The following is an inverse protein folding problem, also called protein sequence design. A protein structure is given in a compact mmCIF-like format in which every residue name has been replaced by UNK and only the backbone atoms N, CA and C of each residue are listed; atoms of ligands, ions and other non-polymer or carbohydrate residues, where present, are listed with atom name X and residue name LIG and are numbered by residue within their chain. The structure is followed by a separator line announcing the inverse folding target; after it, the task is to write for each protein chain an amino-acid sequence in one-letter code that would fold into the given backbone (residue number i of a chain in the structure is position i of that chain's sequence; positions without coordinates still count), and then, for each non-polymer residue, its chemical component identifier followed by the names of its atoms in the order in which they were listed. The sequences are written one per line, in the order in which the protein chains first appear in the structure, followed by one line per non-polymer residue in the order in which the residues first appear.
data_IF_243085896578
#
_entry.id   IF_243085896578
#
_cell.length_a   1.000
_cell.length_b   1.000
_cell.length_c   1.000
_cell.angle_alpha   90.00
_cell.angle_beta   90.00
_cell.angle_gamma   90.00
#
_symmetry.space_group_name_H-M   'P 1'
#
loop_
_entity.id
_entity.type
_entity.pdbx_description
1 polymer ?
#
# COMPACT_ATOMS: atom_id res chain seq x y z
N UNK A 1 5.76 35.05 68.83
CA UNK A 1 6.89 36.23 68.03
C UNK A 1 7.85 34.78 67.21
N UNK A 2 7.46 34.90 65.86
CA UNK A 2 8.02 34.61 64.11
C UNK A 2 8.25 36.01 63.04
N UNK A 3 9.42 35.95 63.11
CA UNK A 3 9.80 37.32 62.34
C UNK A 3 9.48 36.87 60.95
N UNK A 4 8.38 37.39 60.30
CA UNK A 4 8.72 37.12 58.85
C UNK A 4 9.93 38.27 58.07
N UNK A 5 10.83 37.53 57.46
CA UNK A 5 11.58 38.94 56.17
C UNK A 5 11.36 38.90 55.04
N UNK A 6 10.96 40.04 54.48
CA UNK A 6 10.55 40.32 53.73
C UNK A 6 11.59 40.84 52.67
N UNK A 7 11.70 40.10 51.44
CA UNK A 7 12.69 40.21 50.39
C UNK A 7 11.78 41.09 49.27
N UNK A 8 12.38 42.59 48.94
CA UNK A 8 12.21 43.11 47.81
C UNK A 8 12.98 43.07 47.04
N UNK A 9 12.20 41.94 46.10
CA UNK A 9 12.67 42.14 44.47
C UNK A 9 12.42 43.55 43.61
N UNK A 10 13.54 43.99 43.60
CA UNK A 10 13.29 45.08 42.34
C UNK A 10 13.53 44.36 40.45
N UNK A 11 12.63 44.54 40.62
CA UNK A 11 12.32 44.24 38.51
C UNK A 11 12.37 45.48 37.75
N UNK A 12 13.66 45.14 37.34
CA UNK A 12 13.69 46.23 36.04
C UNK A 12 13.18 45.94 35.09
N UNK A 13 12.05 46.84 34.39
CA UNK A 13 11.50 47.20 33.18
C UNK A 13 12.72 47.56 31.91
N UNK A 14 12.70 46.47 30.90
CA UNK A 14 13.80 46.25 29.80
C UNK A 14 12.79 46.59 28.71
N UNK A 15 12.64 48.16 28.12
CA UNK A 15 11.93 48.51 27.20
C UNK A 15 12.48 47.59 25.62
N UNK A 16 11.86 46.96 25.52
CA UNK A 16 11.71 46.00 24.10
C UNK A 16 11.57 47.15 22.97
N UNK A 17 12.43 47.39 22.22
CA UNK A 17 12.34 47.95 20.67
C UNK A 17 11.81 46.69 19.76
N UNK A 18 10.59 47.28 19.55
CA UNK A 18 10.10 46.39 18.48
C UNK A 18 10.83 46.36 16.98
N UNK A 19 11.10 45.40 16.70
CA UNK A 19 11.68 45.24 14.97
C UNK A 19 10.49 45.06 14.49
N UNK A 20 10.59 46.11 13.49
CA UNK A 20 9.31 45.69 12.34
C UNK A 20 9.90 45.10 11.36
N UNK A 21 9.84 43.51 11.91
CA UNK A 21 9.80 42.73 10.52
C UNK A 21 9.02 43.35 8.91
N UNK A 22 9.32 43.63 7.95
CA UNK A 22 9.75 43.63 6.68
C UNK A 22 8.37 42.55 6.39
N UNK A 23 7.08 43.49 6.48
CA UNK A 23 6.20 41.85 5.51
C UNK A 23 6.26 41.64 4.17
N UNK A 24 6.92 40.59 4.15
CA UNK A 24 7.49 40.38 2.56
C UNK A 24 5.50 39.77 2.60
N UNK A 25 4.83 40.08 1.09
CA UNK A 25 3.67 39.49 0.66
C UNK A 25 3.97 37.80 0.35
N UNK A 26 3.18 37.25 1.48
CA UNK A 26 3.21 35.70 1.48
C UNK A 26 3.12 35.28 -0.25
N UNK A 27 3.81 34.74 -1.31
CA UNK A 27 3.12 34.20 -2.18
C UNK A 27 2.65 33.25 -2.09
N UNK A 28 0.98 33.12 -2.85
CA UNK A 28 0.33 32.39 -2.66
C UNK A 28 0.90 30.84 -2.76
N UNK A 29 0.28 30.09 -2.02
CA UNK A 29 0.73 28.39 -2.42
C UNK A 29 0.39 27.80 -3.90
N UNK A 30 1.62 27.41 -4.26
CA UNK A 30 1.26 26.65 -5.71
C UNK A 30 -0.17 25.68 -5.13
N UNK A 31 -1.19 25.98 -6.18
CA UNK A 31 -2.44 24.95 -6.15
C UNK A 31 -1.67 23.26 -6.23
N UNK A 32 -2.76 22.97 -4.81
CA UNK A 32 -2.15 21.50 -4.89
C UNK A 32 -3.05 20.09 -6.33
N UNK A 33 -2.21 19.90 -6.68
CA UNK A 33 -2.63 19.25 -7.63
C UNK A 33 -3.94 18.16 -7.32
N UNK A 34 -4.83 18.14 -8.28
CA UNK A 34 -5.78 16.77 -7.96
C UNK A 34 -5.75 15.27 -8.18
N UNK A 35 -6.23 14.80 -7.19
CA UNK A 35 -6.45 13.46 -7.48
C UNK A 35 -5.83 12.61 -8.83
N UNK A 36 -6.74 13.89 -9.83
CA UNK A 36 -6.90 12.51 -11.13
C UNK A 36 -5.66 13.04 -11.76
N UNK A 37 -4.76 14.10 -11.56
CA UNK A 37 -3.49 14.56 -11.97
C UNK A 37 -2.91 13.74 -11.80
N UNK A 38 -2.67 13.58 -10.47
CA UNK A 38 -1.88 12.72 -9.38
C UNK A 38 -1.93 11.44 -10.07
N UNK A 39 -2.89 10.62 -10.49
CA UNK A 39 -3.24 9.16 -10.84
C UNK A 39 -2.79 9.03 -12.21
N UNK A 40 -2.88 10.39 -13.08
CA UNK A 40 -1.89 10.20 -14.49
C UNK A 40 -0.43 9.97 -14.35
N UNK A 41 -0.30 10.89 -13.21
CA UNK A 41 1.38 11.15 -13.29
C UNK A 41 1.72 9.53 -12.79
N UNK A 42 1.07 9.16 -12.17
CA UNK A 42 1.60 7.69 -11.71
C UNK A 42 1.45 6.51 -12.05
N UNK A 43 0.40 6.40 -13.09
CA UNK A 43 0.33 6.17 -14.32
C UNK A 43 1.65 6.22 -15.65
N UNK A 44 2.11 7.32 -15.96
CA UNK A 44 2.95 7.57 -16.75
C UNK A 44 4.25 7.28 -15.90
N UNK A 45 4.75 6.88 -14.66
CA UNK A 45 5.68 6.58 -13.84
C UNK A 45 6.05 4.75 -13.63
N UNK A 46 4.85 4.44 -13.78
CA UNK A 46 4.60 3.28 -13.70
C UNK A 46 4.90 2.40 -15.31
N UNK A 47 4.66 2.98 -16.05
CA UNK A 47 5.06 3.22 -17.26
C UNK A 47 6.10 3.05 -17.90
N UNK A 48 6.98 3.88 -16.95
CA UNK A 48 8.22 3.77 -17.13
C UNK A 48 9.08 2.75 -16.17
N UNK A 49 8.56 2.14 -16.13
CA UNK A 49 8.75 1.19 -14.69
C UNK A 49 8.68 -0.31 -15.80
N UNK A 50 10.01 -1.43 -14.97
CA UNK A 50 9.84 -3.01 -15.37
C UNK A 50 8.80 -3.33 -15.04
N UNK A 51 8.02 -3.86 -15.72
CA UNK A 51 6.81 -5.16 -15.05
C UNK A 51 6.92 -5.23 -13.58
N UNK A 52 5.47 -4.91 -12.81
CA UNK A 52 5.72 -5.14 -11.45
C UNK A 52 6.56 -4.71 -10.55
N UNK A 53 7.25 -3.56 -11.05
CA UNK A 53 8.29 -2.83 -10.64
C UNK A 53 9.77 -2.95 -10.62
N UNK A 54 10.00 -4.10 -11.08
CA UNK A 54 11.43 -5.21 -10.60
C UNK A 54 12.80 -4.19 -11.39
N UNK A 55 13.29 -4.23 -10.69
CA UNK A 55 14.30 -3.31 -11.17
C UNK A 55 14.25 -2.00 -11.28
N UNK A 56 13.33 -1.21 -10.85
CA UNK A 56 12.67 -0.04 -10.89
C UNK A 56 13.77 1.04 -10.82
N UNK A 57 14.48 2.01 -11.34
CA UNK A 57 15.40 3.25 -11.40
C UNK A 57 14.95 4.27 -10.02
N UNK A 58 15.83 4.00 -8.94
CA UNK A 58 15.77 4.63 -7.71
C UNK A 58 15.25 6.10 -7.50
N UNK A 59 15.22 6.66 -8.94
CA UNK A 59 14.92 8.22 -9.32
C UNK A 59 13.17 8.07 -9.49
N UNK A 60 12.62 6.78 -10.25
CA UNK A 60 11.44 6.48 -11.01
C UNK A 60 10.79 6.10 -9.47
N UNK A 61 11.56 4.97 -8.54
CA UNK A 61 10.89 4.74 -7.53
C UNK A 61 10.85 5.29 -6.57
N UNK A 62 11.42 6.51 -6.08
CA UNK A 62 10.99 7.92 -5.44
C UNK A 62 10.03 9.15 -5.73
N UNK A 63 9.96 8.74 -7.07
CA UNK A 63 8.81 9.79 -7.70
C UNK A 63 7.41 8.93 -7.41
N UNK A 64 7.54 7.68 -7.66
CA UNK A 64 6.20 6.83 -7.58
C UNK A 64 6.11 6.90 -5.97
N UNK A 65 7.01 7.17 -5.51
CA UNK A 65 6.57 7.15 -3.56
C UNK A 65 5.83 7.94 -3.66
N UNK A 66 6.59 9.18 -3.91
CA UNK A 66 5.95 10.69 -3.47
C UNK A 66 4.62 10.81 -3.80
N UNK A 67 4.11 10.74 -5.41
CA UNK A 67 2.90 10.36 -5.94
C UNK A 67 1.92 9.93 -4.98
N UNK A 68 2.71 8.71 -4.39
CA UNK A 68 1.29 7.63 -3.17
C UNK A 68 1.22 8.62 -2.52
N UNK A 69 2.11 9.43 -1.89
CA UNK A 69 1.84 10.21 -0.81
C UNK A 69 1.48 11.20 -0.62
N UNK A 70 0.95 11.75 -2.10
CA UNK A 70 0.36 12.80 -2.08
C UNK A 70 -1.07 12.39 -2.36
N UNK A 71 -1.46 11.31 -2.77
CA UNK A 71 -2.71 10.61 -3.16
C UNK A 71 -3.12 10.05 -1.72
N UNK A 72 -1.88 9.95 -1.11
CA UNK A 72 -2.66 9.23 0.46
C UNK A 72 -3.59 10.41 1.79
N UNK A 73 -2.69 11.57 1.08
CA UNK A 73 -3.74 12.24 1.83
C UNK A 73 -4.65 12.99 1.23
N UNK A 74 -5.39 12.91 0.01
CA UNK A 74 -6.13 12.88 -0.58
C UNK A 74 -6.96 11.51 -1.13
N UNK A 75 -7.02 10.98 0.17
CA UNK A 75 -7.84 9.60 -0.06
C UNK A 75 -9.32 9.83 0.36
N UNK A 76 -10.40 9.62 -1.30
CA UNK A 76 -11.23 9.74 -1.20
C UNK A 76 -12.27 9.05 -0.05
N UNK A 77 -11.50 7.66 0.16
CA UNK A 77 -12.46 7.11 1.37
C UNK A 77 -12.30 6.93 2.42
N UNK A 78 -13.06 7.73 2.95
CA UNK A 78 -12.98 7.30 4.67
C UNK A 78 -13.06 5.86 5.06
N UNK A 79 -12.18 5.58 6.32
CA UNK A 79 -12.16 4.32 6.35
C UNK A 79 -12.24 3.03 5.35
N UNK A 80 -11.11 3.32 4.75
CA UNK A 80 -11.49 2.12 3.35
C UNK A 80 -11.64 0.47 3.37
N UNK A 81 -11.10 0.17 4.84
CA UNK A 81 -11.51 -1.54 4.81
C UNK A 81 -12.84 -1.66 5.64
N UNK A 82 -13.46 -0.52 5.79
CA UNK A 82 -15.15 -0.75 6.10
C UNK A 82 -16.03 -0.64 5.19
N UNK A 83 -15.52 0.17 3.85
CA UNK A 83 -16.23 -0.08 2.58
C UNK A 83 -16.05 -1.06 1.76
N UNK A 84 -16.47 -2.41 2.31
CA UNK A 84 -16.56 -3.34 1.73
C UNK A 84 -17.04 -3.69 0.16
N UNK A 85 -17.67 -3.20 -0.23
CA UNK A 85 -17.71 -2.86 -1.35
C UNK A 85 -17.37 -2.75 -2.71
N UNK A 86 -16.33 -1.22 -2.10
CA UNK A 86 -15.47 -1.07 -3.00
C UNK A 86 -13.87 -1.56 -2.65
N UNK A 87 -13.72 -2.35 -1.36
CA UNK A 87 -12.63 -3.22 -0.99
C UNK A 87 -12.61 -4.38 -2.11
N UNK A 88 -13.63 -4.93 -1.90
CA UNK A 88 -13.99 -6.21 -2.41
C UNK A 88 -14.17 -6.37 -3.95
N UNK A 89 -13.12 -7.15 -4.50
CA UNK A 89 -13.03 -7.16 -6.13
C UNK A 89 -11.96 -8.02 -6.52
N UNK A 90 -11.72 -7.87 -7.58
CA UNK A 90 -10.59 -8.50 -8.08
C UNK A 90 -9.05 -7.30 -8.60
N UNK A 91 -8.42 -7.10 -7.82
CA UNK A 91 -7.56 -6.10 -8.21
C UNK A 91 -5.81 -6.90 -8.67
N UNK A 92 -5.57 -6.14 -10.53
CA UNK A 92 -4.23 -6.27 -10.29
C UNK A 92 -3.11 -5.41 -10.00
N UNK A 93 -1.90 -6.12 -9.97
CA UNK A 93 -0.72 -5.31 -9.02
C UNK A 93 -0.13 -4.77 -10.50
N UNK A 94 0.33 -3.46 -10.36
CA UNK A 94 0.65 -2.69 -11.82
C UNK A 94 2.09 -2.28 -10.68
N UNK A 95 2.26 -2.53 -9.87
CA UNK A 95 3.69 -1.79 -9.06
C UNK A 95 3.96 -2.06 -7.50
N UNK A 96 5.09 -2.25 -7.07
CA UNK A 96 5.93 -2.60 -5.80
C UNK A 96 7.12 -1.79 -5.81
N UNK A 97 7.76 -1.75 -4.56
CA UNK A 97 8.54 -1.29 -4.20
C UNK A 97 9.18 -2.73 -3.72
N UNK A 98 8.55 -3.85 -3.69
CA UNK A 98 8.87 -5.22 -2.70
C UNK A 98 10.57 -5.57 -3.20
N UNK A 99 11.36 -5.45 -2.34
CA UNK A 99 12.91 -6.04 -2.42
C UNK A 99 12.43 -6.50 -1.20
N UNK A 100 13.65 -8.08 -1.55
CA UNK A 100 14.27 -8.30 -3.20
C UNK A 100 13.06 -8.98 -3.27
N UNK A 101 12.59 -9.42 -4.52
CA UNK A 101 12.25 -9.92 -5.47
C UNK A 101 11.69 -11.36 -5.33
N UNK A 102 10.50 -11.32 -5.53
CA UNK A 102 9.93 -12.83 -4.90
C UNK A 102 8.53 -12.94 -5.29
N UNK A 103 7.76 -14.28 -5.25
CA UNK A 103 6.66 -14.31 -5.58
C UNK A 103 5.74 -13.21 -5.27
N UNK A 104 5.03 -12.36 -4.29
CA UNK A 104 4.76 -11.20 -4.62
C UNK A 104 5.05 -10.33 -4.85
N UNK A 105 6.20 -10.00 -5.87
CA UNK A 105 6.28 -8.84 -7.06
C UNK A 105 6.50 -9.74 -8.22
N UNK A 106 5.56 -10.83 -8.53
CA UNK A 106 5.33 -11.50 -9.44
C UNK A 106 6.06 -12.23 -10.23
N UNK A 107 7.38 -12.32 -9.52
CA UNK A 107 8.58 -12.91 -9.80
C UNK A 107 8.93 -15.08 -9.39
N UNK A 108 8.54 -15.65 -10.59
CA UNK A 108 8.70 -17.03 -10.01
C UNK A 108 9.89 -17.53 -10.80
N UNK A 109 11.18 -17.68 -9.66
CA UNK A 109 12.24 -18.01 -10.93
C UNK A 109 12.74 -16.67 -11.79
N UNK A 110 12.83 -17.20 -13.02
CA UNK A 110 13.41 -16.35 -14.17
C UNK A 110 11.95 -15.68 -15.00
N UNK A 111 11.24 -16.32 -14.68
CA UNK A 111 9.63 -16.10 -15.41
C UNK A 111 9.29 -14.43 -14.08
N UNK A 112 7.94 -13.81 -14.87
CA UNK A 112 7.73 -12.98 -14.50
C UNK A 112 6.10 -12.68 -14.89
N UNK A 113 5.38 -12.68 -13.67
CA UNK A 113 3.77 -13.13 -14.25
C UNK A 113 3.31 -11.98 -13.82
N UNK A 114 1.64 -11.94 -14.03
CA UNK A 114 0.79 -10.86 -13.34
C UNK A 114 0.23 -11.25 -12.43
N UNK A 115 -0.07 -10.40 -11.38
CA UNK A 115 -0.10 -10.44 -9.56
C UNK A 115 -1.63 -9.73 -9.79
N UNK A 116 -2.25 -11.03 -9.06
CA UNK A 116 -3.65 -10.33 -8.83
C UNK A 116 -4.28 -10.30 -7.44
N UNK A 117 -5.09 -9.59 -6.50
CA UNK A 117 -5.77 -10.33 -5.59
C UNK A 117 -7.03 -10.01 -5.72
N UNK A 118 -7.67 -10.99 -5.10
CA UNK A 118 -9.17 -11.27 -5.22
C UNK A 118 -10.10 -11.08 -3.56
N UNK A 119 -10.32 -10.45 -3.29
CA UNK A 119 -10.75 -9.40 -2.12
C UNK A 119 -12.19 -9.83 -2.05
N UNK A 120 -12.72 -10.53 -0.73
CA UNK A 120 -14.32 -11.03 -0.21
C UNK A 120 -14.31 -10.47 1.11
N UNK A 121 -14.56 -8.96 1.41
CA UNK A 121 -14.89 -8.57 2.34
C UNK A 121 -16.33 -8.80 3.02
N UNK A 122 -17.43 -9.04 1.87
CA UNK A 122 -19.05 -9.18 2.09
C UNK A 122 -19.04 -10.91 2.65
N UNK A 123 -18.94 -11.50 2.18
CA UNK A 123 -19.23 -13.03 2.55
C UNK A 123 -18.60 -14.11 3.07
N UNK A 124 -17.03 -13.64 3.19
CA UNK A 124 -15.90 -14.89 3.37
C UNK A 124 -14.67 -14.27 4.64
N UNK A 125 -14.77 -13.09 4.13
CA UNK A 125 -13.33 -12.80 4.87
C UNK A 125 -12.40 -13.32 4.48
N UNK A 126 -12.33 -13.32 3.52
CA UNK A 126 -11.11 -13.83 2.76
C UNK A 126 -10.64 -13.19 1.36
N UNK A 127 -9.07 -12.98 1.75
CA UNK A 127 -8.27 -12.69 0.31
C UNK A 127 -7.37 -13.52 -0.17
N UNK A 128 -7.07 -13.61 -1.67
CA UNK A 128 -6.35 -14.58 -2.16
C UNK A 128 -5.41 -13.76 -3.08
N UNK A 129 -4.02 -14.21 -3.13
CA UNK A 129 -2.90 -14.01 -4.02
C UNK A 129 -2.64 -14.98 -5.22
N UNK A 130 -2.44 -13.97 -6.46
CA UNK A 130 -2.71 -15.09 -7.57
C UNK A 130 -1.57 -14.53 -8.03
N UNK A 131 -0.62 -15.36 -8.83
CA UNK A 131 0.53 -15.05 -9.87
C UNK A 131 0.10 -15.94 -11.15
N UNK A 132 0.14 -15.25 -12.17
CA UNK A 132 -0.35 -15.55 -13.58
C UNK A 132 1.09 -15.99 -14.30
N UNK A 133 1.91 -16.64 -14.61
CA UNK A 133 3.16 -17.00 -15.70
C UNK A 133 2.17 -17.17 -16.98
N UNK A 134 2.81 -16.79 -18.14
CA UNK A 134 1.97 -17.39 -19.45
C UNK A 134 2.87 -18.51 -19.96
N UNK A 135 3.93 -18.78 -19.81
CA UNK A 135 4.94 -19.56 -19.98
C UNK A 135 6.29 -19.82 -18.95
N UNK A 136 5.98 -20.79 -18.98
CA UNK A 136 5.15 -21.76 -19.10
C UNK A 136 3.90 -21.23 -18.18
N UNK A 137 2.55 -21.85 -18.29
CA UNK A 137 1.58 -21.19 -17.68
C UNK A 137 1.63 -21.76 -16.49
N UNK A 138 1.80 -20.99 -15.43
CA UNK A 138 1.82 -21.42 -13.66
C UNK A 138 0.75 -20.33 -13.34
N UNK A 139 0.25 -20.74 -12.37
CA UNK A 139 -0.51 -19.95 -11.42
C UNK A 139 -0.48 -20.58 -10.23
N UNK A 140 0.48 -19.66 -8.97
CA UNK A 140 0.35 -19.44 -7.98
C UNK A 140 -0.71 -19.09 -6.90
N UNK A 141 -1.43 -19.78 -6.55
CA UNK A 141 -2.12 -19.00 -5.62
C UNK A 141 -2.22 -19.26 -4.14
N UNK A 142 -1.94 -17.95 -3.15
CA UNK A 142 -2.40 -18.15 -1.86
C UNK A 142 -3.45 -17.61 -1.06
N UNK A 143 -4.48 -18.36 -0.54
CA UNK A 143 -5.46 -18.01 0.01
C UNK A 143 -5.31 -17.50 1.32
N UNK A 144 -5.78 -16.97 2.07
CA UNK A 144 -5.87 -15.83 3.76
C UNK A 144 -7.03 -16.07 4.09
N UNK A 145 -7.65 -15.80 5.29
CA UNK A 145 -8.67 -14.66 5.99
C UNK A 145 -8.14 -13.49 6.18
N UNK A 146 -9.09 -12.56 6.14
CA UNK A 146 -9.35 -11.18 6.77
C UNK A 146 -9.74 -11.25 7.54
N UNK A 147 -9.16 -9.88 8.79
CA UNK A 147 -9.69 -9.81 10.21
C UNK A 147 -9.45 -8.07 9.89
N UNK A 148 -10.61 -7.01 10.34
CA UNK A 148 -10.35 -5.77 10.28
C UNK A 148 -9.66 -5.11 11.36
N UNK A 149 -8.62 -4.66 11.34
CA UNK A 149 -7.76 -4.69 12.32
C UNK A 149 -8.25 -2.76 13.04
N UNK A 150 -8.62 -1.52 11.99
CA UNK A 150 -8.89 -0.32 12.22
C UNK A 150 -9.56 -0.26 11.27
N UNK A 151 -9.53 1.30 10.82
CA UNK A 151 -10.53 1.78 10.09
C UNK A 151 -9.25 1.69 8.27
N UNK A 152 -8.14 1.79 8.53
CA UNK A 152 -7.62 1.41 7.17
C UNK A 152 -6.73 -0.06 7.13
N UNK A 153 -6.73 -0.52 7.92
CA UNK A 153 -5.71 -1.90 8.30
C UNK A 153 -6.38 -3.12 8.01
N UNK A 154 -6.41 -3.78 7.41
CA UNK A 154 -6.84 -5.84 7.60
C UNK A 154 -5.11 -6.39 7.83
N UNK A 155 -5.88 -7.26 9.05
CA UNK A 155 -4.94 -8.50 9.04
C UNK A 155 -5.17 -9.36 7.78
N UNK A 156 -4.07 -9.68 7.52
CA UNK A 156 -4.24 -11.32 6.31
C UNK A 156 -3.48 -12.29 6.79
N UNK A 157 -4.01 -13.48 7.04
CA UNK A 157 -3.28 -14.45 8.09
C UNK A 157 -3.75 -15.40 7.29
N UNK A 158 -2.42 -16.24 6.90
CA UNK A 158 -2.16 -17.44 5.08
C UNK A 158 -2.99 -18.60 6.02
N UNK A 159 -3.52 -19.09 5.09
CA UNK A 159 -3.94 -20.40 5.06
C UNK A 159 -3.25 -21.05 4.49
N UNK A 160 -3.08 -21.04 3.20
CA UNK A 160 -2.75 -22.60 2.26
C UNK A 160 -1.92 -21.16 1.22
N UNK A 161 -0.47 -21.97 0.49
CA UNK A 161 -0.24 -21.49 -0.94
C UNK A 161 -0.07 -22.87 -1.66
N UNK A 162 -0.72 -22.73 -3.07
CA UNK A 162 0.25 -24.11 -3.88
C UNK A 162 0.20 -23.38 -5.06
N UNK A 163 0.90 -24.28 -6.13
CA UNK A 163 1.31 -24.40 -7.72
C UNK A 163 0.65 -24.76 -8.58
N UNK A 164 -0.22 -24.27 -9.49
CA UNK A 164 -0.35 -25.25 -10.68
C UNK A 164 0.34 -24.85 -11.73
N UNK A 165 0.38 -26.37 -13.02
CA UNK A 165 0.77 -25.96 -14.43
C UNK A 165 -0.36 -26.11 -14.91
N UNK A 166 -0.28 -25.66 -16.18
CA UNK A 166 -1.65 -25.67 -17.51
C UNK A 166 -3.30 -25.85 -16.50
N UNK A 167 -2.78 -24.71 -15.38
CA UNK A 167 -4.16 -24.64 -14.89
C UNK A 167 -4.81 -25.84 -13.99
N UNK A 168 -4.60 -26.91 -13.75
CA UNK A 168 -4.96 -27.93 -13.48
C UNK A 168 -3.85 -28.92 -12.74
N UNK A 169 -2.54 -29.22 -13.47
CA UNK A 169 -1.84 -29.93 -12.91
C UNK A 169 -0.89 -29.74 -11.31
N UNK A 170 -1.11 -30.30 -10.51
CA UNK A 170 -0.18 -29.25 -9.31
C UNK A 170 1.04 -29.90 -9.13
N UNK A 171 2.16 -28.07 -9.08
CA UNK A 171 3.20 -28.33 -9.10
C UNK A 171 3.77 -28.71 -7.52
N UNK A 172 3.96 -29.58 -7.22
CA UNK A 172 4.40 -29.69 -5.87
C UNK A 172 3.45 -29.58 -4.38
N UNK A 173 3.85 -29.81 -3.28
CA UNK A 173 2.44 -29.96 -2.38
C UNK A 173 2.08 -27.95 -2.15
N UNK A 174 1.10 -28.55 -1.65
CA UNK A 174 0.14 -27.86 -1.10
C UNK A 174 0.82 -27.03 0.52
N UNK A 175 1.27 -25.67 0.63
CA UNK A 175 1.67 -25.56 2.09
C UNK A 175 0.41 -24.88 2.64
N UNK A 176 0.49 -26.05 3.94
CA UNK A 176 -0.37 -25.08 5.06
C UNK A 176 0.67 -24.16 6.13
N UNK A 177 -0.45 -23.13 5.84
CA UNK A 177 0.79 -21.87 7.07
C UNK A 177 -0.19 -22.54 8.50
N UNK A 178 -0.93 -22.83 8.66
CA UNK A 178 -1.70 -22.98 10.11
C UNK A 178 -1.87 -21.89 10.89
N UNK A 179 -2.39 -20.71 10.16
CA UNK A 179 -2.67 -19.35 10.76
C UNK A 179 -1.08 -18.74 11.23
N UNK A 180 -0.10 -19.51 11.01
CA UNK A 180 1.11 -18.84 11.75
C UNK A 180 1.68 -17.45 10.95
N UNK A 181 1.22 -17.44 9.74
CA UNK A 181 2.07 -16.11 9.20
C UNK A 181 1.07 -15.13 8.83
N UNK A 182 0.93 -13.90 9.45
CA UNK A 182 0.28 -12.84 9.23
C UNK A 182 0.53 -11.76 8.88
N UNK A 183 0.34 -10.94 7.71
CA UNK A 183 0.23 -10.06 7.17
C UNK A 183 -0.33 -8.43 7.67
N UNK A 184 0.01 -7.27 7.80
CA UNK A 184 -0.31 -6.05 8.31
C UNK A 184 -0.46 -5.57 6.67
N UNK A 185 -1.90 -5.15 6.17
CA UNK A 185 -2.30 -4.69 5.11
C UNK A 185 -3.01 -2.88 5.22
N UNK A 186 -2.17 -2.02 5.34
CA UNK A 186 -2.48 -0.27 5.65
C UNK A 186 -3.42 -0.25 4.18
N UNK A 187 -4.48 0.05 4.12
CA UNK A 187 -4.71 0.95 3.03
C UNK A 187 -4.35 2.39 3.02
N UNK A 188 -4.05 3.21 1.62
CA UNK A 188 -3.55 4.60 1.92
C UNK A 188 -4.20 5.39 0.84
N UNK A 189 -5.12 4.51 0.31
CA UNK A 189 -5.40 5.08 -0.92
C UNK A 189 -6.08 4.12 -1.61
N UNK A 190 -7.96 4.57 -1.35
CA UNK A 190 -8.13 3.61 -2.31
C UNK A 190 -9.94 4.40 -3.32
N UNK A 191 -10.63 4.25 -4.50
CA UNK A 191 -11.20 4.47 -5.32
C UNK A 191 -11.67 3.12 -6.04
N UNK A 192 -12.23 3.61 -6.99
CA UNK A 192 -13.33 3.01 -8.00
C UNK A 192 -12.66 1.82 -8.52
N UNK A 193 -11.00 2.51 -8.79
CA UNK A 193 -10.14 2.33 -10.06
C UNK A 193 -8.63 1.39 -9.60
N UNK A 194 -8.39 2.09 -8.55
CA UNK A 194 -6.85 1.95 -7.34
C UNK A 194 -7.01 1.48 -5.81
N UNK A 195 -6.27 0.96 -5.55
CA UNK A 195 -5.59 0.68 -4.44
C UNK A 195 -4.49 0.87 -4.29
N UNK A 196 -3.96 1.77 -3.46
CA UNK A 196 -2.66 1.65 -2.75
C UNK A 196 -2.78 1.26 -1.08
N UNK A 197 -1.59 -0.10 -0.94
CA UNK A 197 -1.90 -0.50 0.26
C UNK A 197 -0.35 -0.54 0.62
N UNK A 198 -0.13 -0.08 2.01
CA UNK A 198 1.38 -0.66 2.50
C UNK A 198 1.39 -2.35 2.87
N UNK A 199 2.39 -3.25 2.88
CA UNK A 199 2.17 -4.80 3.13
C UNK A 199 3.58 -5.01 3.97
N UNK A 200 3.07 -5.37 5.60
CA UNK A 200 4.16 -5.82 6.36
C UNK A 200 4.34 -6.86 7.18
N UNK A 201 5.06 -7.47 7.71
CA UNK A 201 4.86 -8.77 8.52
C UNK A 201 4.22 -7.82 10.13
N UNK A 202 2.97 -8.56 10.98
CA UNK A 202 2.78 -8.40 12.12
C UNK A 202 3.42 -7.97 13.12
N UNK A 203 4.94 -8.21 13.30
CA UNK A 203 5.92 -7.95 13.96
C UNK A 203 6.78 -7.25 13.59
N UNK A 204 6.86 -6.43 12.35
CA UNK A 204 7.92 -5.26 12.06
C UNK A 204 7.35 -3.92 11.96
N UNK A 205 7.24 -3.64 13.16
CA UNK A 205 6.62 -2.21 13.95
C UNK A 205 6.98 -0.80 13.34
N UNK A 206 8.29 -0.93 13.11
CA UNK A 206 9.27 -0.44 12.50
C UNK A 206 9.10 0.66 11.43
N UNK A 207 8.32 -0.26 10.42
CA UNK A 207 8.33 -0.23 9.08
C UNK A 207 7.07 -0.04 8.78
N UNK A 208 6.49 0.73 7.97
CA UNK A 208 5.00 0.34 6.70
C UNK A 208 5.46 -0.76 5.94
N UNK A 209 6.42 -1.37 5.45
CA UNK A 209 6.64 -2.24 4.98
C UNK A 209 6.76 -1.83 3.10
N UNK A 210 6.11 -2.60 2.18
CA UNK A 210 6.46 -2.25 0.89
C UNK A 210 5.17 -2.26 0.78
N UNK A 211 4.92 -0.86 -0.40
CA UNK A 211 4.27 -0.28 -1.19
C UNK A 211 3.73 -1.05 -2.73
N UNK A 212 2.42 -1.30 -2.48
CA UNK A 212 1.49 -2.25 -4.05
C UNK A 212 0.92 -0.95 -4.30
N UNK A 213 0.95 -1.05 -5.48
CA UNK A 213 -0.17 0.00 -6.15
C UNK A 213 -0.89 -1.15 -7.29
N UNK A 214 -2.41 -1.01 -6.82
CA UNK A 214 -3.40 -2.08 -7.66
C UNK A 214 -4.41 -0.98 -8.41
N UNK A 215 -4.78 -2.01 -9.71
CA UNK A 215 -5.76 -1.48 -9.95
C UNK A 215 -7.17 -2.59 -10.33
N UNK A 216 -8.21 -1.78 -10.62
CA UNK A 216 -9.00 -2.81 -10.52
C UNK A 216 -9.12 -3.43 -11.55
N UNK A 217 -9.29 -4.84 -11.84
CA UNK A 217 -9.41 -5.75 -13.31
C UNK A 217 -10.56 -5.97 -13.49
N UNK A 218 -11.06 -6.28 -14.56
CA UNK A 218 -12.24 -7.15 -14.56
C UNK A 218 -12.13 -8.64 -14.13
N UNK A 219 -13.19 -9.47 -13.55
CA UNK A 219 -12.71 -10.84 -13.36
C UNK A 219 -12.96 -11.81 -14.34
N UNK A 220 -11.33 -12.20 -14.58
CA UNK A 220 -11.44 -13.23 -16.43
C UNK A 220 -10.93 -14.52 -15.44
N UNK A 221 -11.83 -14.84 -14.26
CA UNK A 221 -11.06 -15.64 -13.82
C UNK A 221 -11.91 -17.26 -14.89
N UNK A 222 -12.51 -17.24 -15.54
CA UNK A 222 -12.52 -18.08 -16.78
C UNK A 222 -12.12 -18.18 -18.09
N UNK A 223 -11.86 -17.40 -18.95
CA UNK A 223 -11.49 -17.12 -20.01
C UNK A 223 -10.85 -18.05 -20.54
N UNK A 224 -9.30 -18.44 -19.69
CA UNK A 224 -7.83 -19.16 -20.23
C UNK A 224 -8.15 -19.93 -19.20
N UNK A 225 -8.79 -21.49 -19.81
CA UNK A 225 -8.14 -22.74 -19.35
C UNK A 225 -6.25 -23.04 -19.95
N UNK A 226 -5.73 -22.11 -18.85
CA UNK A 226 -4.25 -22.41 -19.10
C UNK A 226 -3.64 -22.47 -17.53
#
# INVERSE_FOLDING_TARGET
MMKRTLIIATCMAATATAFEFPQFPFAPAAPKASPQVLLQELDSLIQQSPKNGLNTPGDISEQILDVCRQLEKQNPTRAPVKNSKMMSGFWRMEWTNFAPAAPSSGKLGPFVGDVYQDVDLNDKQKARNILRVNFPPICGELVASTNVVDDSTLAITFQTVGNKIGGMIPLGPKIDFEGRETRLWEHAYLDDEYRILYARRQEEEESRGFLYVMKRADDERFETGV
#
